data_IF_868854575295
#
_entry.id   IF_868854575295
#
_cell.length_a   1.000
_cell.length_b   1.000
_cell.length_c   1.000
_cell.angle_alpha   90.00
_cell.angle_beta   90.00
_cell.angle_gamma   90.00
#
_symmetry.space_group_name_H-M   'P 1'
#
loop_
_entity.id
_entity.type
_entity.pdbx_description
1 polymer ?
#
# COMPACT_ATOMS: atom_id res chain seq x y z
N UNK A 1 1.93 -4.76 9.32
CA UNK A 1 1.86 -6.11 8.74
C UNK A 1 3.35 -6.59 8.82
N UNK A 2 3.09 -7.94 8.97
CA UNK A 2 4.32 -8.61 8.78
C UNK A 2 4.84 -8.91 7.90
N UNK A 3 6.50 -8.45 6.72
CA UNK A 3 6.82 -9.34 5.75
C UNK A 3 6.29 -10.46 5.46
N UNK A 4 6.68 -11.53 6.06
CA UNK A 4 7.04 -12.45 6.49
C UNK A 4 5.33 -12.84 5.73
N UNK A 5 4.29 -12.41 5.92
CA UNK A 5 2.90 -13.26 5.55
C UNK A 5 2.24 -12.96 3.71
N UNK A 6 3.38 -12.12 3.12
CA UNK A 6 3.39 -11.81 2.05
C UNK A 6 4.31 -12.41 1.35
N UNK A 7 4.56 -13.53 1.91
CA UNK A 7 5.51 -14.44 1.20
C UNK A 7 4.84 -15.56 0.84
N UNK A 8 4.11 -16.32 1.74
CA UNK A 8 3.06 -17.56 1.51
C UNK A 8 2.35 -18.09 0.62
N UNK A 9 1.70 -16.56 -0.16
CA UNK A 9 0.89 -16.96 -0.66
C UNK A 9 1.21 -16.83 -2.31
N UNK A 10 0.98 -18.02 -3.23
CA UNK A 10 0.78 -17.96 -4.47
C UNK A 10 2.48 -16.93 -5.31
N UNK A 11 2.98 -16.49 -4.57
CA UNK A 11 4.13 -15.17 -5.17
C UNK A 11 5.44 -15.38 -5.54
N UNK A 12 6.18 -16.01 -5.96
CA UNK A 12 7.44 -16.05 -6.44
C UNK A 12 7.72 -14.69 -6.95
N UNK A 13 7.31 -14.43 -7.54
CA UNK A 13 7.07 -13.43 -8.62
C UNK A 13 7.13 -11.71 -8.02
N UNK A 14 6.17 -11.91 -7.19
CA UNK A 14 5.29 -10.47 -6.48
C UNK A 14 6.61 -10.31 -5.30
N UNK A 15 6.99 -11.76 -4.62
CA UNK A 15 7.66 -10.91 -3.32
C UNK A 15 9.33 -10.54 -3.96
N UNK A 16 9.67 -10.40 -5.44
CA UNK A 16 10.80 -10.01 -6.05
C UNK A 16 10.54 -8.46 -6.36
N UNK A 17 9.54 -8.30 -6.77
CA UNK A 17 9.54 -6.42 -6.75
C UNK A 17 8.84 -6.08 -5.45
N UNK A 18 9.25 -6.73 -3.92
CA UNK A 18 8.70 -5.61 -3.03
C UNK A 18 10.38 -5.51 -1.96
N UNK A 19 10.90 -6.63 -2.88
CA UNK A 19 12.16 -6.74 -2.43
C UNK A 19 12.87 -5.83 -2.95
N UNK A 20 12.98 -5.17 -4.26
CA UNK A 20 13.38 -4.51 -4.99
C UNK A 20 13.19 -2.74 -4.88
N UNK A 21 11.88 -2.95 -4.04
CA UNK A 21 11.44 -1.23 -4.18
C UNK A 21 12.11 -0.79 -2.67
N UNK A 22 12.65 -1.33 -1.38
CA UNK A 22 13.08 -0.58 -0.41
C UNK A 22 12.16 -0.24 0.44
N UNK A 23 10.82 -0.57 0.61
CA UNK A 23 9.77 0.04 1.57
C UNK A 23 10.48 -0.09 2.62
N UNK A 24 11.12 -0.82 3.43
CA UNK A 24 11.82 -0.49 4.69
C UNK A 24 12.37 0.32 4.76
N UNK A 25 13.11 0.89 4.00
CA UNK A 25 14.06 2.29 3.96
C UNK A 25 13.27 3.16 4.01
N UNK A 26 12.00 3.36 2.84
CA UNK A 26 11.76 4.85 2.87
C UNK A 26 10.45 4.40 4.12
N UNK A 27 10.27 3.47 4.69
CA UNK A 27 9.68 3.80 6.52
C UNK A 27 10.54 4.26 7.42
N UNK A 28 11.56 3.93 7.25
CA UNK A 28 12.61 4.28 8.41
C UNK A 28 12.98 5.48 8.67
N UNK A 29 13.38 6.48 6.84
CA UNK A 29 13.59 7.65 6.65
C UNK A 29 12.27 8.21 6.97
N UNK A 30 10.71 8.27 6.56
CA UNK A 30 9.36 8.76 6.89
C UNK A 30 9.59 9.08 8.53
N UNK A 31 10.37 7.62 9.29
CA UNK A 31 10.14 7.60 11.22
C UNK A 31 11.18 8.26 11.69
N UNK A 32 12.07 8.64 11.03
CA UNK A 32 13.12 9.51 11.38
C UNK A 32 12.86 11.21 11.10
N UNK A 33 12.47 11.16 10.02
CA UNK A 33 12.20 12.89 9.75
C UNK A 33 10.64 12.65 10.40
N UNK A 34 9.40 12.22 10.69
CA UNK A 34 8.53 13.16 11.79
C UNK A 34 9.13 12.88 12.48
N UNK A 35 9.72 11.91 13.42
CA UNK A 35 10.41 11.86 15.30
C UNK A 35 11.05 13.11 15.25
N UNK A 36 11.45 14.15 14.35
CA UNK A 36 12.35 15.18 14.53
C UNK A 36 11.26 16.46 14.97
N UNK A 37 10.00 16.16 14.26
CA UNK A 37 8.76 17.31 14.52
C UNK A 37 8.11 16.59 15.32
N UNK A 38 8.36 15.64 16.49
CA UNK A 38 7.24 15.01 17.11
C UNK A 38 6.42 14.49 16.58
N UNK A 39 5.92 14.05 16.02
CA UNK A 39 5.12 13.18 15.01
C UNK A 39 5.42 11.91 14.97
N UNK A 40 4.64 10.33 15.03
CA UNK A 40 4.32 9.29 14.87
C UNK A 40 3.95 8.68 13.56
N UNK A 41 4.63 7.95 12.89
CA UNK A 41 4.47 7.43 11.45
C UNK A 41 3.13 6.05 11.76
N UNK A 42 2.03 5.91 11.53
CA UNK A 42 1.57 4.95 11.56
C UNK A 42 1.23 3.59 10.13
N UNK A 43 1.38 2.95 10.63
CA UNK A 43 1.58 1.63 9.43
C UNK A 43 -0.42 1.09 9.30
N UNK A 44 -0.71 1.42 8.59
CA UNK A 44 -2.10 0.94 8.28
C UNK A 44 -2.24 0.05 7.59
N UNK A 45 -3.42 -1.04 7.24
CA UNK A 45 -3.52 -2.12 5.85
C UNK A 45 -3.64 -1.16 4.92
N UNK A 46 -2.88 -2.09 3.66
CA UNK A 46 -3.00 -1.06 2.39
C UNK A 46 -4.24 -2.45 1.73
N UNK A 47 -5.49 -2.81 2.79
CA UNK A 47 -6.48 -4.07 1.98
C UNK A 47 -7.54 -3.14 1.18
N UNK A 48 -7.41 -2.94 0.17
CA UNK A 48 -8.69 -2.66 -0.73
C UNK A 48 -8.83 -1.25 -1.10
N UNK A 49 -7.16 -0.33 -0.26
CA UNK A 49 -6.88 1.02 -0.68
C UNK A 49 -7.02 1.47 -2.13
N UNK A 50 -6.31 1.07 -2.99
CA UNK A 50 -6.58 1.10 -4.12
C UNK A 50 -8.52 1.06 -4.87
N UNK A 51 -8.87 0.51 -4.55
CA UNK A 51 -10.10 -0.02 -5.17
C UNK A 51 -11.71 0.76 -4.81
N UNK A 52 -11.31 0.99 -3.66
CA UNK A 52 -12.42 1.51 -2.45
C UNK A 52 -12.80 2.74 -2.49
N UNK A 53 -13.86 3.36 -2.74
CA UNK A 53 -13.91 4.85 -2.95
C UNK A 53 -14.10 5.25 -1.36
N UNK A 54 -13.00 6.50 -1.39
CA UNK A 54 -13.41 6.83 -0.08
C UNK A 54 -14.16 8.09 0.60
N UNK A 55 -15.16 8.15 -0.40
CA UNK A 55 -16.70 8.46 -0.36
C UNK A 55 -18.04 7.53 -0.07
N UNK A 56 -18.07 6.64 -0.79
CA UNK A 56 -19.21 5.93 -1.30
C UNK A 56 -18.69 4.66 -0.03
N UNK A 57 -17.52 4.01 -0.15
CA UNK A 57 -17.19 2.54 0.51
C UNK A 57 -17.60 1.85 -0.96
N UNK A 58 -17.71 1.89 -1.77
CA UNK A 58 -18.25 0.84 -3.01
C UNK A 58 -16.35 0.66 -3.50
N UNK A 59 -16.76 -0.95 -3.66
CA UNK A 59 -15.38 -1.26 -4.35
C UNK A 59 -15.73 -1.33 -5.91
N UNK A 60 -14.79 -0.72 -6.25
CA UNK A 60 -14.58 -1.11 -8.11
C UNK A 60 -13.75 -2.37 -8.11
N UNK A 61 -14.58 -3.20 -8.80
CA UNK A 61 -13.94 -4.43 -8.90
C UNK A 61 -12.91 -4.66 -10.40
N UNK A 62 -13.42 -3.37 -11.33
CA UNK A 62 -13.01 -3.59 -12.83
C UNK A 62 -11.93 -2.46 -12.94
N UNK A 63 -11.61 -2.33 -11.87
CA UNK A 63 -9.96 -0.95 -12.09
C UNK A 63 -8.86 -1.36 -12.59
N UNK A 64 -8.82 -0.87 -13.52
CA UNK A 64 -7.21 -0.92 -14.32
C UNK A 64 -6.52 0.18 -13.89
N UNK A 65 -4.88 0.30 -14.28
CA UNK A 65 -4.22 1.17 -14.08
C UNK A 65 -3.83 2.13 -15.37
N UNK A 66 -4.56 1.67 -16.70
CA UNK A 66 -4.20 2.54 -18.02
C UNK A 66 -4.22 3.84 -17.84
N UNK A 67 -5.46 4.47 -17.23
CA UNK A 67 -6.21 5.55 -17.26
C UNK A 67 -5.76 6.67 -16.36
N UNK A 68 -5.49 5.70 -15.22
CA UNK A 68 -4.03 6.33 -14.27
C UNK A 68 -5.27 7.58 -13.18
N UNK A 69 -6.64 7.56 -13.72
CA UNK A 69 -7.21 7.80 -12.97
C UNK A 69 -8.69 7.01 -11.88
N UNK A 70 -8.73 7.50 -10.80
CA UNK A 70 -9.43 6.36 -10.10
C UNK A 70 -11.33 6.94 -10.23
N UNK A 71 -12.18 6.23 -11.01
CA UNK A 71 -13.56 6.50 -11.23
C UNK A 71 -14.38 5.76 -9.86
N UNK A 72 -15.39 6.17 -9.79
CA UNK A 72 -16.14 5.68 -9.23
C UNK A 72 -17.51 5.08 -9.70
N UNK A 73 -17.87 3.82 -9.61
CA UNK A 73 -18.89 3.25 -10.47
C UNK A 73 -20.41 2.69 -9.71
N UNK A 74 -20.56 3.85 -8.50
CA UNK A 74 -21.62 3.92 -7.71
C UNK A 74 -21.78 5.40 -7.33
#
# INVERSE_FOLDING_TARGET
>A
MNVLGLIQSETKKRGLRLYNSSFSELRRILEWEFAKQGKTVLLVSAFNSSRECFLCCGINQDLTLEDRVFRCLF
#
